data_IF_055693397175
#
_entry.id   IF_055693397175
#
_cell.length_a   1.000
_cell.length_b   1.000
_cell.length_c   1.000
_cell.angle_alpha   90.00
_cell.angle_beta   90.00
_cell.angle_gamma   90.00
#
_symmetry.space_group_name_H-M   'P 1'
#
loop_
_entity.id
_entity.type
_entity.pdbx_description
1 polymer ?
#
# COMPACT_ATOMS: atom_id res chain seq x y z
N UNK A 1 -28.37 1.70 -7.50
CA UNK A 1 -28.91 2.69 -6.81
C UNK A 1 -30.95 1.50 -6.67
N UNK A 2 -31.15 1.38 -5.89
CA UNK A 2 -32.22 0.18 -5.70
C UNK A 2 -33.42 1.96 -5.07
N UNK A 3 -34.65 1.33 -5.16
CA UNK A 3 -35.72 2.04 -5.26
C UNK A 3 -36.07 0.96 -3.87
N UNK A 4 -36.70 2.03 -2.58
CA UNK A 4 -37.47 1.24 -1.75
C UNK A 4 -38.83 1.88 -2.02
N UNK A 5 -39.98 0.62 -1.13
CA UNK A 5 -41.02 0.76 -0.93
C UNK A 5 -41.94 1.91 -0.29
N UNK A 6 -40.87 2.45 1.01
CA UNK A 6 -41.42 3.92 1.12
C UNK A 6 -40.67 5.20 0.70
N UNK A 7 -40.12 5.04 -0.50
CA UNK A 7 -39.87 6.49 -1.04
C UNK A 7 -38.55 6.54 -1.17
N UNK A 8 -37.69 5.67 -0.45
CA UNK A 8 -36.56 5.93 -0.46
C UNK A 8 -35.53 5.25 -1.19
N UNK A 9 -34.25 5.66 -1.29
CA UNK A 9 -33.34 4.97 -2.82
C UNK A 9 -31.96 4.67 -1.66
N UNK A 10 -31.46 3.44 -1.79
CA UNK A 10 -29.94 2.60 -1.16
C UNK A 10 -29.09 3.09 -2.50
N UNK A 11 -28.39 3.49 -2.47
CA UNK A 11 -27.27 3.81 -3.42
C UNK A 11 -25.53 2.98 -2.62
N UNK A 12 -25.06 2.36 -3.55
CA UNK A 12 -23.76 1.67 -3.25
C UNK A 12 -23.21 1.79 -4.06
N UNK A 13 -21.70 1.87 -4.07
CA UNK A 13 -20.46 1.15 -4.85
C UNK A 13 -19.63 -0.04 -4.27
N UNK A 14 -19.32 -0.65 -5.52
CA UNK A 14 -18.55 -2.20 -4.87
C UNK A 14 -17.08 -1.50 -5.44
N UNK A 15 -15.80 -1.78 -4.36
CA UNK A 15 -14.55 -1.79 -4.88
C UNK A 15 -14.04 -3.02 -4.39
N UNK A 16 -12.79 -3.12 -5.15
CA UNK A 16 -11.99 -4.63 -5.10
C UNK A 16 -10.93 -4.28 -4.18
N UNK A 17 -11.45 -4.61 -2.87
CA UNK A 17 -10.25 -4.30 -1.65
C UNK A 17 -8.54 -4.76 -2.26
N UNK A 18 -8.41 -5.72 -2.82
CA UNK A 18 -7.34 -6.39 -3.61
C UNK A 18 -6.63 -5.52 -4.26
N UNK A 19 -7.23 -4.26 -4.60
CA UNK A 19 -6.61 -3.00 -5.33
C UNK A 19 -5.57 -2.27 -4.41
N UNK A 20 -6.02 -2.09 -3.28
CA UNK A 20 -4.90 -1.66 -2.36
C UNK A 20 -4.05 -2.39 -1.41
N UNK A 21 -3.12 -1.69 -1.15
CA UNK A 21 -2.01 -2.54 0.12
C UNK A 21 -2.69 -3.25 1.45
N UNK A 22 -3.24 -3.95 1.86
CA UNK A 22 -3.40 -4.19 3.13
C UNK A 22 -2.28 -4.27 4.55
N UNK A 23 -2.61 -3.06 5.16
CA UNK A 23 -1.71 -3.10 6.14
C UNK A 23 -1.33 -4.15 7.50
N UNK A 24 -2.13 -4.90 7.88
CA UNK A 24 -2.26 -5.98 8.39
C UNK A 24 -1.36 -7.25 7.67
N UNK A 25 -0.70 -6.93 6.59
CA UNK A 25 0.71 -8.05 5.70
C UNK A 25 1.62 -7.24 6.20
N UNK A 26 2.10 -6.25 6.68
CA UNK A 26 2.76 -5.74 7.52
C UNK A 26 3.57 -6.13 8.45
N UNK A 27 3.11 -6.62 9.30
CA UNK A 27 3.25 -6.95 10.70
C UNK A 27 4.58 -8.22 10.77
N UNK A 28 5.20 -8.60 9.63
CA UNK A 28 6.00 -9.33 10.06
C UNK A 28 7.62 -8.51 10.06
N UNK A 29 8.29 -9.30 11.46
CA UNK A 29 9.63 -8.72 12.22
C UNK A 29 10.53 -8.81 10.64
N UNK A 30 11.07 -7.75 10.62
CA UNK A 30 12.63 -7.91 9.64
C UNK A 30 13.29 -9.01 10.06
N UNK A 31 14.27 -9.66 8.97
CA UNK A 31 14.85 -10.59 8.64
C UNK A 31 16.35 -10.16 9.28
N UNK A 32 16.94 -9.97 10.12
CA UNK A 32 17.74 -9.45 11.23
C UNK A 32 19.37 -10.31 11.14
N UNK A 33 19.14 -11.11 10.54
CA UNK A 33 20.37 -12.53 9.49
C UNK A 33 21.29 -11.32 8.88
N UNK A 34 22.63 -11.52 10.33
CA UNK A 34 24.01 -10.27 9.36
C UNK A 34 24.55 -10.19 8.08
N UNK A 35 24.36 -9.14 7.55
CA UNK A 35 25.31 -8.80 6.04
C UNK A 35 23.93 -8.75 5.05
N UNK A 36 22.46 -8.51 5.48
CA UNK A 36 21.56 -8.35 4.93
C UNK A 36 21.57 -7.25 3.79
N UNK A 37 21.29 -6.57 2.64
CA UNK A 37 20.78 -5.65 2.34
C UNK A 37 19.31 -5.02 2.94
N UNK A 38 19.11 -3.88 2.63
CA UNK A 38 17.40 -3.59 3.35
C UNK A 38 16.58 -4.27 2.78
N UNK A 39 16.39 -4.23 1.27
CA UNK A 39 15.30 -5.01 0.64
C UNK A 39 15.46 -6.47 0.71
N UNK A 40 16.73 -7.28 1.51
CA UNK A 40 16.39 -8.67 2.06
C UNK A 40 15.86 -8.63 3.35
N UNK A 41 16.20 -7.63 4.16
CA UNK A 41 15.40 -7.70 5.35
C UNK A 41 13.86 -7.44 5.59
N UNK A 42 13.39 -7.03 4.56
CA UNK A 42 12.19 -6.78 4.24
C UNK A 42 11.15 -7.80 3.50
N UNK A 43 10.02 -7.93 4.26
CA UNK A 43 8.93 -8.68 3.40
C UNK A 43 8.22 -8.31 1.47
N UNK A 44 7.76 -8.75 0.77
CA UNK A 44 7.18 -8.14 -0.31
C UNK A 44 6.13 -7.10 -0.04
N UNK A 45 5.35 -6.90 0.67
CA UNK A 45 4.32 -6.83 1.64
C UNK A 45 4.54 -4.71 1.93
N UNK A 46 5.47 -5.30 2.30
CA UNK A 46 6.33 -4.11 3.22
C UNK A 46 7.86 -3.13 2.15
N UNK A 47 8.33 -4.22 1.18
CA UNK A 47 9.29 -3.22 0.29
C UNK A 47 8.04 -2.35 -0.81
N UNK A 48 6.73 -3.21 -0.96
CA UNK A 48 4.99 -2.20 -1.83
C UNK A 48 5.10 -0.94 -0.54
N UNK A 49 4.85 -1.35 0.47
CA UNK A 49 4.71 0.12 1.29
C UNK A 49 5.53 1.26 1.24
N UNK A 50 6.45 0.55 1.36
CA UNK A 50 7.53 1.35 1.44
C UNK A 50 7.88 2.23 -0.55
N UNK A 51 7.47 1.65 -1.13
CA UNK A 51 7.61 2.58 -2.45
C UNK A 51 5.97 3.33 -2.50
N UNK A 52 5.26 2.92 -2.03
CA UNK A 52 3.98 3.75 -1.84
C UNK A 52 4.57 4.78 -1.11
N UNK A 53 4.61 4.64 -0.04
CA UNK A 53 4.63 6.27 0.69
C UNK A 53 5.83 6.87 0.02
N UNK A 54 6.39 6.55 -0.76
CA UNK A 54 7.63 7.45 -1.41
C UNK A 54 6.50 7.88 -2.80
N UNK A 55 5.46 7.58 -2.82
CA UNK A 55 4.59 8.49 -3.73
C UNK A 55 3.92 9.27 -3.53
N UNK A 56 3.58 9.27 -2.19
CA UNK A 56 2.46 10.62 -1.73
C UNK A 56 2.56 12.28 -1.85
N UNK A 57 1.98 12.65 -2.28
CA UNK A 57 2.37 14.06 -2.79
C UNK A 57 2.05 14.97 -0.89
N UNK A 58 2.54 15.27 -0.17
CA UNK A 58 2.40 16.05 0.68
C UNK A 58 1.63 17.57 0.76
N UNK A 59 2.21 17.85 -0.62
CA UNK A 59 1.27 19.39 -1.14
C UNK A 59 0.18 19.67 -0.46
N UNK A 60 0.07 20.34 0.54
CA UNK A 60 -1.56 20.95 0.89
C UNK A 60 -2.36 22.39 0.00
N UNK A 61 -1.11 22.54 -0.82
CA UNK A 61 -1.36 23.79 -1.53
C UNK A 61 -1.97 23.74 -3.17
N UNK A 62 -3.39 24.37 -3.08
CA UNK A 62 -4.07 23.62 -4.22
C UNK A 62 -4.14 25.76 -4.38
N UNK A 63 -3.03 25.78 -5.07
CA UNK A 63 -2.36 27.00 -6.00
C UNK A 63 -3.14 26.89 -7.29
N UNK A 64 -4.20 28.08 -7.54
CA UNK A 64 -4.85 28.29 -8.64
C UNK A 64 -4.00 28.58 -9.94
N UNK A 65 -2.53 28.68 -9.84
CA UNK A 65 -1.87 28.01 -11.43
C UNK A 65 -1.46 26.35 -11.20
N UNK A 66 -2.18 25.97 -12.32
CA UNK A 66 -1.36 24.44 -12.00
C UNK A 66 0.24 24.37 -12.33
N UNK A 67 0.63 25.29 -13.20
CA UNK A 67 2.16 24.96 -13.89
C UNK A 67 3.34 25.60 -12.87
N UNK A 68 2.99 25.36 -10.93
CA UNK A 68 4.37 25.28 -10.72
C UNK A 68 4.23 24.67 -9.35
N UNK A 69 3.26 23.76 -9.45
CA UNK A 69 3.40 22.88 -8.16
C UNK A 69 4.68 21.74 -7.96
N UNK A 70 5.26 22.10 -7.00
CA UNK A 70 6.46 21.19 -6.91
C UNK A 70 5.80 20.02 -5.71
N UNK A 71 5.85 18.79 -6.24
CA UNK A 71 5.45 17.93 -5.26
C UNK A 71 6.28 17.63 -3.84
N UNK A 72 5.88 17.41 -2.79
CA UNK A 72 6.28 17.35 -1.65
C UNK A 72 6.34 15.30 -1.72
N UNK A 73 7.31 14.95 -1.68
CA UNK A 73 7.42 13.53 -1.54
C UNK A 73 8.09 12.90 0.11
N UNK A 74 8.06 12.12 0.34
CA UNK A 74 8.78 11.64 1.20
C UNK A 74 10.44 10.85 1.13
N UNK A 75 11.17 11.53 1.62
CA UNK A 75 12.76 10.99 1.00
C UNK A 75 12.14 9.73 1.87
N UNK A 76 13.31 8.48 1.20
CA UNK A 76 13.25 6.92 1.34
C UNK A 76 13.79 7.11 2.92
N UNK A 77 14.81 7.52 3.51
CA UNK A 77 14.43 7.27 5.31
C UNK A 77 13.19 7.71 6.07
N UNK A 78 12.59 8.46 5.49
CA UNK A 78 11.23 9.04 6.04
C UNK A 78 10.44 8.37 5.75
N UNK A 79 10.24 8.03 4.95
CA UNK A 79 9.07 6.69 4.25
C UNK A 79 9.34 5.44 5.00
N UNK A 80 10.97 4.78 5.44
CA UNK A 80 11.19 4.01 6.07
C UNK A 80 11.07 3.83 7.03
N UNK A 81 10.82 4.99 7.83
CA UNK A 81 10.79 5.08 9.25
C UNK A 81 8.86 4.90 9.90
N UNK A 82 8.11 5.54 8.66
CA UNK A 82 6.76 5.40 8.82
C UNK A 82 6.58 3.98 8.82
N UNK A 83 7.00 3.33 7.84
CA UNK A 83 7.12 1.62 7.65
C UNK A 83 7.43 0.98 9.20
N UNK A 84 8.28 1.22 9.59
CA UNK A 84 9.25 0.97 10.74
C UNK A 84 7.94 0.97 12.14
N UNK A 85 7.31 2.04 12.13
CA UNK A 85 6.44 2.18 13.09
C UNK A 85 5.21 1.36 12.74
N UNK A 86 4.65 1.30 12.11
CA UNK A 86 3.88 0.25 11.05
C UNK A 86 3.77 -1.38 11.43
N UNK A 87 5.51 -1.55 11.50
CA UNK A 87 5.50 -3.31 11.87
C UNK A 87 5.84 -3.20 13.20
N UNK A 88 5.86 -2.20 14.03
CA UNK A 88 5.87 -2.30 15.62
C UNK A 88 4.69 -2.08 16.12
N UNK A 89 3.46 -1.83 15.43
CA UNK A 89 2.40 -1.43 15.88
C UNK A 89 1.41 -2.38 15.86
N UNK A 90 1.68 -3.09 14.44
CA UNK A 90 0.69 -4.62 14.24
C UNK A 90 1.99 -5.60 14.97
N UNK A 91 2.97 -5.87 14.83
CA UNK A 91 3.73 -7.21 15.24
C UNK A 91 3.39 -7.42 16.94
N UNK A 92 3.68 -8.53 17.02
CA UNK A 92 3.26 -9.07 18.60
C UNK A 92 4.43 -8.77 19.65
N UNK A 93 5.90 -8.95 19.13
CA UNK A 93 6.67 -8.15 19.88
C UNK A 93 6.72 -7.10 20.69
N UNK A 94 8.34 -6.46 21.37
CA UNK A 94 8.02 -5.41 21.85
C UNK A 94 9.27 -4.61 21.56
N UNK A 95 9.99 -5.36 20.53
CA UNK A 95 11.20 -4.73 20.14
C UNK A 95 11.00 -3.92 18.91
N UNK A 96 12.16 -2.81 19.17
CA UNK A 96 11.79 -1.62 18.01
C UNK A 96 12.37 -2.39 16.50
N UNK A 97 11.91 -1.80 15.50
CA UNK A 97 12.24 -2.05 14.08
C UNK A 97 12.60 -0.81 13.92
N UNK A 98 13.80 -1.48 13.42
CA UNK A 98 14.91 -0.08 13.18
C UNK A 98 15.37 0.93 13.92
N UNK A 99 15.46 2.20 12.83
CA UNK A 99 15.42 3.26 13.76
C UNK A 99 14.27 4.19 13.91
N UNK A 100 13.25 3.89 13.05
CA UNK A 100 11.76 4.82 13.15
C UNK A 100 11.25 4.21 13.49
N UNK A 101 11.06 2.89 14.21
CA UNK A 101 10.10 2.04 15.21
C UNK A 101 9.67 2.53 16.31
N UNK A 102 8.45 2.15 16.59
CA UNK A 102 7.88 2.89 17.84
C UNK A 102 7.67 1.64 18.91
N UNK A 103 7.82 1.82 19.93
CA UNK A 103 7.04 0.37 21.19
C UNK A 103 6.30 1.28 22.11
N UNK A 104 5.80 0.20 23.07
CA UNK A 104 4.70 1.29 24.31
C UNK A 104 5.49 1.91 24.92
N UNK A 105 7.00 2.39 24.95
CA UNK A 105 7.60 3.67 25.89
C UNK A 105 7.47 4.67 24.96
N UNK A 106 7.68 4.62 23.63
CA UNK A 106 7.19 5.86 22.73
C UNK A 106 5.56 6.48 23.15
N UNK A 107 4.55 5.59 22.81
CA UNK A 107 3.22 5.85 22.68
C UNK A 107 2.66 6.35 24.09
N UNK A 108 3.41 6.10 25.35
CA UNK A 108 3.33 6.10 26.79
C UNK A 108 3.69 7.50 27.22
N UNK A 109 4.00 7.99 26.61
CA UNK A 109 4.71 9.35 26.86
C UNK A 109 3.43 10.36 26.25
N UNK A 110 2.89 10.13 25.20
CA UNK A 110 1.93 11.14 24.43
C UNK A 110 1.20 11.63 25.95
N UNK A 111 -0.01 12.36 25.32
CA UNK A 111 -1.19 13.36 26.00
C UNK A 111 -1.86 13.22 24.71
N UNK A 112 -3.14 12.27 25.24
CA UNK A 112 -3.41 11.12 26.20
C UNK A 112 -2.31 10.02 25.90
N UNK A 113 -2.14 9.21 26.81
CA UNK A 113 -1.51 7.89 26.85
C UNK A 113 -2.19 7.03 25.72
N UNK A 114 -1.53 6.48 24.41
CA UNK A 114 -2.32 5.64 23.81
C UNK A 114 -1.23 4.03 24.05
N UNK A 115 -2.16 3.00 23.92
CA UNK A 115 -1.67 1.98 23.80
C UNK A 115 -1.35 1.36 22.84
N UNK A 116 -0.23 0.74 22.63
CA UNK A 116 -0.03 0.03 21.60
C UNK A 116 -1.14 -0.90 21.02
N UNK A 117 -0.90 -1.27 19.56
CA UNK A 117 -1.90 -2.50 19.28
C UNK A 117 -0.93 -3.90 19.52
N UNK A 118 -0.19 -4.03 19.20
CA UNK A 118 0.72 -5.57 19.37
C UNK A 118 -0.23 -6.06 18.67
N UNK A 119 -1.06 -5.94 17.46
CA UNK A 119 -1.73 -6.74 17.05
C UNK A 119 -1.91 -6.42 15.51
N UNK A 120 -3.10 -6.91 14.59
CA UNK A 120 -3.47 -5.98 13.72
C UNK A 120 -4.68 -5.30 13.44
N UNK A 121 -4.69 -3.96 12.94
CA UNK A 121 -4.83 -2.67 12.74
C UNK A 121 -6.74 -3.30 12.54
N UNK A 122 -7.49 -2.82 13.31
CA UNK A 122 -8.89 -2.82 12.84
C UNK A 122 -9.78 -1.42 12.06
N UNK A 123 -9.14 -1.00 11.72
CA UNK A 123 -9.04 0.24 11.19
C UNK A 123 -7.70 0.94 10.48
N UNK A 124 -8.02 1.46 9.34
CA UNK A 124 -6.83 2.47 8.45
C UNK A 124 -6.64 3.92 9.66
N UNK A 125 -7.56 4.15 10.49
CA UNK A 125 -7.76 5.10 11.32
C UNK A 125 -6.74 5.12 12.38
N UNK A 126 -6.30 4.16 12.77
CA UNK A 126 -5.12 4.02 13.29
C UNK A 126 -3.76 4.51 12.67
N UNK A 127 -3.61 4.81 11.42
CA UNK A 127 -2.27 5.11 10.88
C UNK A 127 -2.25 6.50 11.88
N UNK A 128 -3.42 7.20 12.02
CA UNK A 128 -3.24 8.48 12.38
C UNK A 128 -2.30 8.88 13.87
N UNK A 129 -2.88 7.71 14.96
CA UNK A 129 -1.81 7.57 15.68
C UNK A 129 -0.08 7.57 15.64
N UNK A 130 0.20 6.37 14.51
CA UNK A 130 1.32 6.31 14.75
C UNK A 130 2.57 7.60 14.55
N UNK A 131 4.08 7.53 15.23
CA UNK A 131 4.87 7.79 15.12
C UNK A 131 5.62 8.37 13.62
N UNK A 132 5.75 9.33 13.50
CA UNK A 132 5.82 10.32 12.01
C UNK A 132 4.96 10.24 11.05
N UNK A 133 3.60 9.47 11.37
CA UNK A 133 2.68 10.10 10.56
C UNK A 133 1.71 11.76 10.69
N UNK A 134 1.46 12.20 9.29
CA UNK A 134 1.16 13.63 9.70
C UNK A 134 0.02 13.57 8.53
N UNK A 135 -1.02 14.42 8.88
CA UNK A 135 -2.07 14.39 8.36
C UNK A 135 -2.83 14.61 7.19
N UNK A 136 -1.73 14.99 6.69
CA UNK A 136 -1.41 14.97 4.71
C UNK A 136 -1.43 13.56 4.69
N UNK A 137 0.24 13.23 5.04
CA UNK A 137 0.52 11.85 4.52
C UNK A 137 -0.76 10.51 4.86
N UNK A 138 -1.60 11.01 5.97
CA UNK A 138 -2.79 9.78 6.17
C UNK A 138 -3.72 10.12 5.28
N UNK A 139 -4.17 10.93 4.95
CA UNK A 139 -4.92 11.78 3.74
C UNK A 139 -5.07 11.15 2.37
N UNK A 140 -3.59 11.12 2.17
CA UNK A 140 -3.09 11.05 1.01
C UNK A 140 -2.86 9.28 0.60
N UNK A 141 -2.81 8.91 1.86
CA UNK A 141 -2.43 7.08 1.91
C UNK A 141 -4.14 6.45 1.94
N UNK A 142 -5.10 7.35 2.28
CA UNK A 142 -6.56 6.17 2.46
C UNK A 142 -6.98 5.63 1.24
N UNK A 143 -6.48 6.42 0.30
CA UNK A 143 -7.20 5.54 -1.49
C UNK A 143 -6.63 4.59 -1.65
N UNK A 144 -5.17 4.13 -0.75
CA UNK A 144 -4.38 2.88 -1.71
C UNK A 144 -4.03 1.83 -0.74
N UNK A 145 -4.57 1.87 0.70
CA UNK A 145 -4.13 1.14 1.67
C UNK A 145 -5.41 0.69 2.39
N UNK A 146 -5.81 -0.47 2.73
CA UNK A 146 -6.75 -1.07 3.69
C UNK A 146 -6.72 -1.61 5.01
N UNK A 147 -7.20 -2.06 6.41
CA UNK A 147 -7.05 -3.07 7.26
C UNK A 147 -8.12 -3.53 7.08
N UNK A 148 -7.76 -5.32 6.42
CA UNK A 148 -8.49 -6.55 6.80
C UNK A 148 -7.83 -7.26 7.72
N UNK A 149 -9.29 -7.73 8.61
CA UNK A 149 -9.12 -9.12 10.08
C UNK A 149 -7.78 -10.14 9.82
N UNK A 150 -7.43 -10.28 8.44
CA UNK A 150 -6.38 -11.24 8.16
C UNK A 150 -5.12 -10.81 8.20
N UNK A 151 -3.84 -10.97 8.63
CA UNK A 151 -2.82 -11.18 8.50
C UNK A 151 -1.91 -11.63 7.44
N UNK A 152 -2.73 -13.35 6.84
CA UNK A 152 -2.89 -13.64 5.82
C UNK A 152 -2.36 -12.27 4.25
N UNK A 153 -1.56 -12.63 3.89
CA UNK A 153 -1.26 -12.44 2.35
C UNK A 153 -2.43 -11.85 1.58
N UNK A 154 -2.95 -11.03 1.63
CA UNK A 154 -3.84 -10.34 0.82
C UNK A 154 -3.33 -10.23 -0.57
N UNK A 155 -3.53 -10.87 -1.28
CA UNK A 155 -2.77 -10.90 -2.79
C UNK A 155 -3.27 -9.56 -3.61
N UNK A 156 -2.41 -8.77 -3.89
CA UNK A 156 -2.76 -7.56 -4.78
C UNK A 156 -3.03 -7.87 -6.18
N UNK A 157 -4.17 -7.16 -6.55
CA UNK A 157 -4.13 -7.53 -7.96
C UNK A 157 -4.69 -6.45 -9.22
N UNK A 158 -3.50 -6.71 -9.57
CA UNK A 158 -2.15 -6.13 -10.71
C UNK A 158 -3.40 -5.33 -11.72
N UNK A 159 -4.57 -5.98 -12.12
CA UNK A 159 -5.78 -5.70 -12.76
C UNK A 159 -6.47 -4.44 -12.58
N UNK A 160 -6.52 -4.20 -10.90
CA UNK A 160 -7.67 -3.14 -9.95
C UNK A 160 -7.01 -2.30 -9.35
N UNK A 161 -5.58 -2.24 -9.17
CA UNK A 161 -4.42 -1.44 -8.40
C UNK A 161 -4.21 -0.15 -9.16
N UNK A 162 -4.42 1.29 -8.42
CA UNK A 162 -4.34 2.46 -9.31
C UNK A 162 -2.88 2.77 -9.44
N UNK A 163 -3.23 3.98 -9.88
CA UNK A 163 -1.63 4.37 -10.81
C UNK A 163 -0.44 4.16 -9.40
N UNK A 164 -1.15 4.96 -8.34
CA UNK A 164 -0.06 5.23 -7.33
C UNK A 164 0.25 3.61 -6.54
N UNK A 165 -0.03 2.77 -6.55
CA UNK A 165 0.23 1.10 -6.47
C UNK A 165 0.47 0.92 -7.15
N UNK A 166 0.23 0.32 -8.51
CA UNK A 166 1.19 0.11 -9.70
C UNK A 166 2.70 0.71 -9.60
N UNK A 167 2.85 2.33 -8.82
CA UNK A 167 4.33 2.70 -9.21
C UNK A 167 4.97 1.82 -7.88
N UNK A 168 4.21 1.50 -6.98
CA UNK A 168 4.96 0.13 -5.99
C UNK A 168 5.07 -0.93 -6.29
N UNK A 169 4.75 -1.53 -7.50
CA UNK A 169 5.81 -2.73 -7.90
C UNK A 169 7.09 -2.93 -8.72
N UNK A 170 7.98 -2.76 -8.12
CA UNK A 170 9.47 -2.70 -9.07
C UNK A 170 10.08 -4.27 -8.74
N UNK A 171 11.39 -4.21 -9.04
CA UNK A 171 12.87 -5.43 -8.64
C UNK A 171 12.41 -5.50 -7.01
N UNK A 172 12.65 -6.50 -6.75
CA UNK A 172 12.98 -6.94 -5.38
C UNK A 172 13.71 -6.01 -4.75
N UNK A 173 15.21 -5.77 -5.64
CA UNK A 173 16.28 -5.10 -4.60
C UNK A 173 16.05 -3.73 -5.01
N UNK A 174 15.08 -3.02 -5.50
CA UNK A 174 15.02 -1.59 -5.69
C UNK A 174 13.58 -1.02 -4.88
N UNK A 175 14.04 -0.18 -3.93
CA UNK A 175 13.45 0.19 -2.53
C UNK A 175 12.54 1.85 -2.99
N UNK A 176 13.00 1.91 -4.20
CA UNK A 176 12.19 3.27 -4.46
C UNK A 176 11.02 3.18 -5.88
N UNK A 177 10.22 3.86 -6.28
CA UNK A 177 8.68 3.50 -6.78
C UNK A 177 9.39 3.65 -8.61
N UNK A 178 8.42 3.07 -9.04
CA UNK A 178 8.40 2.94 -10.69
C UNK A 178 8.23 4.89 -10.90
N UNK A 179 9.03 4.83 -12.10
CA UNK A 179 8.61 6.41 -12.76
C UNK A 179 6.84 6.49 -12.69
N UNK A 180 6.50 7.44 -13.08
CA UNK A 180 4.96 7.47 -13.36
C UNK A 180 4.18 7.00 -14.57
N UNK A 181 5.85 7.05 -16.24
CA UNK A 181 5.24 7.05 -16.64
C UNK A 181 5.52 5.75 -17.52
N UNK A 182 6.59 5.44 -16.38
CA UNK A 182 6.73 3.52 -16.17
C UNK A 182 5.68 2.69 -15.96
N UNK A 183 4.54 2.99 -15.21
CA UNK A 183 3.47 2.44 -13.92
C UNK A 183 2.52 2.97 -15.36
N UNK A 184 2.29 4.13 -15.27
CA UNK A 184 1.18 3.94 -16.89
C UNK A 184 1.45 3.59 -18.03
N UNK A 185 2.53 3.47 -18.57
CA UNK A 185 2.79 2.00 -19.56
C UNK A 185 2.20 0.63 -19.46
N UNK A 186 2.79 0.88 -18.16
CA UNK A 186 1.98 -0.71 -17.81
C UNK A 186 0.50 -1.08 -17.64
N UNK A 187 -0.05 0.02 -17.07
CA UNK A 187 -1.62 0.47 -16.87
C UNK A 187 -2.10 0.25 -18.14
N UNK A 188 -1.66 1.02 -19.26
CA UNK A 188 -2.33 1.12 -20.51
C UNK A 188 -2.42 -0.01 -21.31
N UNK A 189 -1.31 -0.82 -20.46
CA UNK A 189 -1.36 -2.51 -21.79
C UNK A 189 -2.32 -3.35 -21.24
N UNK A 190 -3.03 -3.38 -20.10
CA UNK A 190 -4.04 -3.93 -19.27
C UNK A 190 -5.59 -3.06 -20.03
N UNK A 191 -5.97 -4.21 -20.54
CA UNK A 191 -7.38 -3.81 -21.01
C UNK A 191 -8.70 -3.62 -19.43
N UNK A 192 -8.61 -2.93 -19.49
CA UNK A 192 -10.02 -2.97 -18.71
C UNK A 192 -11.28 -3.93 -18.50
N UNK A 193 -11.81 -4.05 -19.73
CA UNK A 193 -12.61 -5.22 -19.44
C UNK A 193 -12.43 -6.49 -19.56
N UNK A 194 -11.55 -6.55 -19.99
CA UNK A 194 -10.97 -8.24 -19.93
C UNK A 194 -9.99 -8.45 -19.23
N UNK A 195 -9.02 -7.32 -18.50
CA UNK A 195 -7.94 -7.54 -17.74
C UNK A 195 -6.90 -8.80 -18.02
N UNK A 196 -6.11 -9.07 -16.98
CA UNK A 196 -5.14 -10.52 -17.74
C UNK A 196 -5.36 -11.61 -16.45
N UNK A 197 -5.44 -12.71 -17.00
CA UNK A 197 -5.97 -13.88 -16.56
C UNK A 197 -4.97 -14.53 -15.75
N UNK A 198 -3.38 -14.33 -15.61
CA UNK A 198 -2.27 -14.64 -14.99
C UNK A 198 -1.72 -13.62 -14.74
N UNK A 199 -0.41 -13.62 -13.31
CA UNK A 199 0.72 -12.87 -13.37
C UNK A 199 1.45 -12.75 -14.76
N UNK A 200 2.02 -14.42 -15.18
CA UNK A 200 2.92 -14.38 -16.03
C UNK A 200 2.45 -13.79 -17.73
N UNK A 201 1.00 -13.55 -17.63
CA UNK A 201 0.48 -12.28 -18.72
C UNK A 201 0.83 -11.07 -18.56
N UNK A 202 0.60 -10.37 -16.76
CA UNK A 202 1.90 -9.32 -16.67
C UNK A 202 3.01 -9.18 -16.99
N UNK A 203 3.56 -10.17 -16.28
CA UNK A 203 5.47 -10.21 -16.94
C UNK A 203 5.50 -10.64 -18.20
N UNK A 204 4.65 -11.19 -18.99
CA UNK A 204 4.77 -10.62 -20.53
C UNK A 204 4.35 -9.43 -21.47
N UNK A 205 3.71 -8.31 -20.42
CA UNK A 205 3.32 -6.90 -21.22
C UNK A 205 4.92 -6.55 -21.66
N UNK A 206 4.61 -5.71 -22.81
CA UNK A 206 6.07 -5.37 -23.19
C UNK A 206 6.28 -4.16 -22.57
N UNK A 207 6.19 -3.41 -21.55
CA UNK A 207 6.48 -2.63 -20.71
C UNK A 207 6.99 -3.62 -19.26
N UNK A 208 6.22 -4.46 -19.05
CA UNK A 208 7.11 -5.02 -18.00
C UNK A 208 7.72 -5.82 -18.31
N UNK A 209 8.12 -6.87 -19.31
CA UNK A 209 9.76 -7.42 -19.59
C UNK A 209 10.89 -6.35 -20.38
N UNK A 210 10.36 -4.93 -20.59
CA UNK A 210 11.28 -3.89 -20.75
C UNK A 210 11.88 -3.68 -19.12
N UNK A 211 11.35 -3.23 -18.46
CA UNK A 211 11.84 -2.70 -17.17
C UNK A 211 11.99 -3.96 -16.10
N UNK A 212 11.99 -5.09 -15.84
CA UNK A 212 11.86 -6.31 -15.17
C UNK A 212 12.92 -7.18 -15.73
N UNK A 213 12.70 -7.40 -17.13
CA UNK A 213 13.62 -8.21 -17.98
C UNK A 213 12.46 -9.19 -18.57
N UNK A 214 12.70 -10.34 -19.31
CA UNK A 214 11.46 -11.24 -19.90
C UNK A 214 11.35 -12.58 -18.95
N UNK A 215 9.27 -12.33 -18.59
CA UNK A 215 9.49 -13.33 -17.89
C UNK A 215 9.98 -15.07 -17.60
N UNK A 216 9.95 -15.33 -16.32
CA UNK A 216 10.42 -16.57 -16.16
C UNK A 216 11.48 -16.60 -14.60
N UNK A 217 11.64 -17.77 -14.47
CA UNK A 217 12.81 -17.95 -12.93
C UNK A 217 13.79 -16.59 -13.03
N UNK A 218 14.34 -16.01 -14.08
CA UNK A 218 15.24 -15.20 -13.74
C UNK A 218 14.57 -13.70 -13.66
N UNK A 219 12.99 -13.32 -13.05
CA UNK A 219 12.64 -11.89 -13.23
C UNK A 219 13.42 -11.57 -11.87
N UNK A 220 13.88 -10.42 -12.03
CA UNK A 220 14.14 -9.63 -10.49
C UNK A 220 12.79 -9.09 -9.94
N UNK A 221 11.52 -9.18 -10.68
CA UNK A 221 10.52 -9.01 -9.99
C UNK A 221 10.01 -8.93 -8.92
N UNK A 222 9.46 -8.20 -8.12
CA UNK A 222 8.78 -9.13 -6.73
C UNK A 222 7.36 -9.36 -7.27
N UNK A 223 7.07 -10.71 -7.72
CA UNK A 223 6.22 -11.33 -8.10
C UNK A 223 4.85 -11.94 -6.50
N UNK A 224 6.08 -12.01 -5.24
CA UNK A 224 5.00 -12.30 -4.20
C UNK A 224 3.87 -11.30 -3.84
N UNK A 225 2.99 -12.10 -3.70
CA UNK A 225 1.91 -11.89 -3.40
C UNK A 225 1.07 -11.58 -4.39
N UNK A 226 1.21 -11.16 -5.60
CA UNK A 226 0.55 -11.15 -6.35
C UNK A 226 -0.81 -11.66 -7.27
N UNK A 227 -1.75 -11.51 -7.73
CA UNK A 227 -2.58 -11.77 -8.30
C UNK A 227 -3.66 -11.01 -9.77
N UNK A 228 -4.30 -11.87 -10.28
CA UNK A 228 -4.58 -11.48 -11.17
C UNK A 228 -6.81 -11.92 -11.34
N UNK A 229 -7.04 -12.12 -9.90
CA UNK A 229 -8.38 -13.06 -10.02
C UNK A 229 -9.33 -12.08 -10.73
N UNK A 230 -10.79 -12.47 -11.73
CA UNK A 230 -11.95 -12.13 -12.06
C UNK A 230 -12.82 -12.02 -10.49
N UNK A 231 -12.38 -12.92 -10.05
CA UNK A 231 -13.47 -13.04 -8.93
C UNK A 231 -13.30 -12.13 -8.22
N UNK A 232 -14.09 -10.80 -8.01
CA UNK A 232 -13.76 -10.04 -7.00
C UNK A 232 -14.14 -10.00 -5.37
N UNK A 233 -13.30 -10.01 -4.37
CA UNK A 233 -13.94 -9.60 -3.22
C UNK A 233 -14.36 -8.84 -2.88
N UNK A 234 -16.24 -9.05 -2.96
CA UNK A 234 -16.52 -7.81 -2.79
C UNK A 234 -16.84 -7.01 -1.56
N UNK A 235 -16.19 -5.27 -1.25
CA UNK A 235 -16.86 -5.14 0.21
C UNK A 235 -17.74 -3.86 -0.12
N UNK A 236 -19.13 -4.07 0.16
CA UNK A 236 -19.74 -3.28 0.09
C UNK A 236 -19.95 -2.37 1.29
N UNK A 237 -19.29 -0.69 0.87
CA UNK A 237 -19.46 -0.05 1.87
C UNK A 237 -20.98 0.52 1.25
N UNK A 238 -21.87 0.89 2.73
CA UNK A 238 -22.89 0.86 2.85
C UNK A 238 -22.95 2.28 2.97
N UNK A 239 -23.40 3.47 2.37
CA UNK A 239 -24.24 4.68 2.21
C UNK A 239 -25.30 4.46 3.01
N UNK A 240 -26.18 4.44 3.89
CA UNK A 240 -27.41 4.93 3.58
C UNK A 240 -27.26 6.54 4.21
N UNK A 241 -28.19 7.53 3.72
CA UNK A 241 -28.53 8.13 3.79
C UNK A 241 -30.20 7.84 3.76
N UNK A 242 -30.17 8.59 5.06
CA UNK A 242 -32.10 9.41 5.47
C UNK A 242 -32.32 10.65 5.15
#
# INVERSE_FOLDING_TARGET
>A
TFDTDEGGYISGRVEDAQGRINLNALGTPYNTAPGLADWQKMSAPQRRFLRLLQTINLSTEISVDEETQEEILLEFDQAKNILEAVIDWIDADSNITGFGGAEADDYNQLEPVITISNGPMASVTELQILKGMTPELYKGLLPFVIALPSSEEVLLNVNTVSLEVMRSLNKQDTLTPLLVEEAQALKDEIDPEVGLATVDEFLALPSASTLFGAGGENSSFDTAGLTTPRNYFLFLTNYLCF
#
